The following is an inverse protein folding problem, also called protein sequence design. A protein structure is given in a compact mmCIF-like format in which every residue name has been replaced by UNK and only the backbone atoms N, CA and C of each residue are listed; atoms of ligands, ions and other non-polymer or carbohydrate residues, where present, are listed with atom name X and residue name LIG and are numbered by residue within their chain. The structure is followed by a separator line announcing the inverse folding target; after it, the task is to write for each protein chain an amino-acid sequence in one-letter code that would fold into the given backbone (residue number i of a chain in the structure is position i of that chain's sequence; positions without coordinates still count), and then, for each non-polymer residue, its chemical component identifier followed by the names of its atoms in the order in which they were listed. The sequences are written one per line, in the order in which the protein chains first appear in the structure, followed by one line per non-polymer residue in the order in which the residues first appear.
data_IF_352776250784
#
_entry.id   IF_352776250784
#
_cell.length_a   1.000
_cell.length_b   1.000
_cell.length_c   1.000
_cell.angle_alpha   90.00
_cell.angle_beta   90.00
_cell.angle_gamma   90.00
#
_symmetry.space_group_name_H-M   'P 1'
#
loop_
_entity.id
_entity.type
_entity.pdbx_description
1 polymer ?
#
# COMPACT_ATOMS: atom_id res chain seq x y z
N UNK A 1 20.79 52.91 14.52
CA UNK A 1 21.03 51.86 13.54
C UNK A 1 19.61 51.08 13.50
N UNK A 2 18.75 51.18 13.28
CA UNK A 2 18.16 50.26 12.72
C UNK A 2 16.54 51.13 11.73
N UNK A 3 16.96 50.99 10.21
CA UNK A 3 15.66 51.15 9.28
C UNK A 3 16.29 50.13 8.04
N UNK A 4 15.53 48.96 8.36
CA UNK A 4 15.34 47.70 7.25
C UNK A 4 14.15 46.77 6.52
N UNK A 5 12.88 47.23 7.60
CA UNK A 5 11.48 46.47 7.52
C UNK A 5 10.84 47.57 7.27
N UNK A 6 10.73 48.74 6.50
CA UNK A 6 9.32 49.39 6.08
C UNK A 6 9.37 49.17 4.54
N UNK A 7 7.74 48.63 3.82
CA UNK A 7 7.82 48.46 2.88
C UNK A 7 6.21 49.01 2.15
N UNK A 8 6.65 49.75 1.60
CA UNK A 8 5.43 51.48 1.43
C UNK A 8 4.63 50.41 0.46
N UNK A 9 2.68 50.22 0.74
CA UNK A 9 2.15 49.60 -0.57
C UNK A 9 1.14 48.56 0.57
N UNK A 10 1.60 48.10 1.99
CA UNK A 10 0.88 46.93 2.78
C UNK A 10 -0.28 47.53 3.87
N UNK A 11 -0.66 48.91 3.51
CA UNK A 11 -1.92 49.56 4.53
C UNK A 11 -2.72 48.70 4.18
N UNK A 12 -2.51 47.66 5.21
CA UNK A 12 -4.36 46.74 5.16
C UNK A 12 -5.19 47.68 6.21
N UNK A 13 -5.98 48.29 6.02
CA UNK A 13 -7.55 49.07 6.71
C UNK A 13 -8.16 47.89 7.74
N UNK A 14 -7.97 48.42 8.81
CA UNK A 14 -8.49 46.97 9.99
C UNK A 14 -9.88 47.09 9.84
N UNK A 15 -10.90 47.65 9.00
CA UNK A 15 -11.91 47.63 8.62
C UNK A 15 -12.45 46.26 7.61
N UNK A 16 -12.36 44.92 8.81
CA UNK A 16 -13.07 43.86 8.62
C UNK A 16 -14.33 44.21 9.27
N UNK A 17 -15.54 44.02 8.45
CA UNK A 17 -16.85 43.94 8.47
C UNK A 17 -17.28 43.06 8.39
N UNK A 18 -17.51 42.11 9.68
CA UNK A 18 -18.00 40.62 9.93
C UNK A 18 -18.94 40.77 9.19
N UNK A 19 -19.01 39.46 8.15
CA UNK A 19 -19.71 39.56 7.18
C UNK A 19 -21.31 38.91 7.76
N UNK A 20 -22.66 39.68 8.00
CA UNK A 20 -23.91 39.16 8.55
C UNK A 20 -24.26 38.10 7.74
N UNK A 21 -24.17 36.64 8.35
CA UNK A 21 -24.18 35.35 7.89
C UNK A 21 -25.60 35.43 7.35
N UNK A 22 -26.32 35.33 6.01
CA UNK A 22 -27.41 35.10 5.62
C UNK A 22 -28.17 34.04 6.46
N UNK A 23 -29.73 34.08 6.18
CA UNK A 23 -30.24 33.34 6.58
C UNK A 23 -29.98 31.83 6.20
N UNK A 24 -29.99 31.38 5.04
CA UNK A 24 -29.60 30.20 4.33
C UNK A 24 -28.13 29.49 4.66
N UNK A 25 -27.42 30.53 4.89
CA UNK A 25 -25.57 29.94 5.54
C UNK A 25 -25.98 29.55 6.90
N UNK A 26 -26.77 30.02 7.87
CA UNK A 26 -27.00 29.83 8.81
C UNK A 26 -27.22 28.63 9.18
N UNK A 27 -28.70 28.08 8.63
CA UNK A 27 -29.21 26.99 8.03
C UNK A 27 -28.20 25.85 7.72
N UNK A 28 -27.60 26.05 7.04
CA UNK A 28 -26.65 25.32 6.46
C UNK A 28 -25.99 24.70 7.26
N UNK A 29 -25.10 26.08 8.28
CA UNK A 29 -23.94 25.49 9.20
C UNK A 29 -24.19 24.93 10.44
N UNK A 30 -25.91 25.50 11.01
CA UNK A 30 -26.80 24.21 12.36
C UNK A 30 -27.09 23.16 11.57
N UNK A 31 -27.63 22.43 10.06
CA UNK A 31 -27.67 21.19 10.16
C UNK A 31 -26.19 20.64 9.55
N UNK A 32 -24.82 21.51 9.61
CA UNK A 32 -23.88 20.66 9.83
C UNK A 32 -23.06 20.51 10.83
N UNK A 33 -23.66 21.22 12.01
CA UNK A 33 -23.58 21.21 13.61
C UNK A 33 -24.30 20.11 13.97
N UNK A 34 -25.68 20.01 13.70
CA UNK A 34 -26.55 18.42 13.89
C UNK A 34 -25.82 17.28 13.33
N UNK A 35 -26.02 17.11 12.26
CA UNK A 35 -24.55 16.20 11.59
C UNK A 35 -23.20 15.75 12.09
N UNK A 36 -22.63 16.40 12.70
CA UNK A 36 -21.44 16.13 13.65
C UNK A 36 -21.99 15.31 14.73
N UNK A 37 -23.23 15.70 15.89
CA UNK A 37 -23.43 15.34 16.61
C UNK A 37 -23.89 13.88 16.62
N UNK A 38 -24.98 13.64 15.72
CA UNK A 38 -25.20 12.43 15.14
C UNK A 38 -24.44 11.72 14.68
N UNK A 39 -23.20 12.01 14.19
CA UNK A 39 -22.26 11.12 13.95
C UNK A 39 -21.41 10.80 15.08
N UNK A 40 -20.79 11.50 16.06
CA UNK A 40 -20.64 11.38 17.60
C UNK A 40 -21.42 10.53 17.86
N UNK A 41 -22.53 10.80 18.84
CA UNK A 41 -23.28 9.42 19.18
C UNK A 41 -23.15 8.31 18.89
N UNK A 42 -23.55 8.46 17.60
CA UNK A 42 -22.89 7.04 16.77
C UNK A 42 -21.81 6.08 16.70
N UNK A 43 -20.79 7.23 16.85
CA UNK A 43 -19.42 6.66 17.09
C UNK A 43 -19.56 6.04 18.45
N UNK A 44 -19.80 6.98 19.68
CA UNK A 44 -19.73 6.41 21.02
C UNK A 44 -20.74 5.02 21.40
N UNK A 45 -21.88 4.61 20.32
CA UNK A 45 -22.85 3.83 20.33
C UNK A 45 -21.28 2.66 19.74
N UNK A 46 -20.98 2.75 18.94
CA UNK A 46 -20.19 1.66 18.29
C UNK A 46 -19.03 1.12 18.84
N UNK A 47 -18.42 1.92 20.02
CA UNK A 47 -17.23 1.94 21.08
C UNK A 47 -17.86 1.64 22.32
N UNK A 48 -19.11 1.65 22.62
CA UNK A 48 -19.68 0.35 23.51
C UNK A 48 -19.92 -0.98 23.21
N UNK A 49 -21.05 -0.72 21.97
CA UNK A 49 -20.92 -2.36 21.33
C UNK A 49 -19.74 -3.17 21.46
N UNK A 50 -18.51 -2.68 21.15
CA UNK A 50 -17.55 -3.29 20.59
C UNK A 50 -16.64 -3.79 21.95
N UNK A 51 -16.69 -3.11 23.07
CA UNK A 51 -16.54 -3.34 24.72
C UNK A 51 -16.79 -3.93 25.14
N UNK A 52 -18.47 -4.78 24.64
CA UNK A 52 -19.29 -5.54 25.10
C UNK A 52 -19.15 -6.73 24.45
N UNK A 53 -18.81 -6.93 22.98
CA UNK A 53 -17.96 -8.13 22.69
C UNK A 53 -16.60 -9.04 22.73
N UNK A 54 -15.84 -7.50 23.18
CA UNK A 54 -14.42 -8.04 23.76
C UNK A 54 -14.89 -8.58 25.21
N UNK A 55 -15.86 -8.27 26.13
CA UNK A 55 -16.23 -8.79 27.37
C UNK A 55 -17.02 -10.34 27.07
N UNK A 56 -17.48 -10.54 26.25
CA UNK A 56 -18.13 -11.80 25.88
C UNK A 56 -16.73 -12.58 25.12
N UNK A 57 -16.25 -12.24 24.22
CA UNK A 57 -14.75 -13.14 23.68
C UNK A 57 -14.10 -13.28 25.35
N UNK A 58 -13.66 -12.48 26.01
CA UNK A 58 -13.01 -12.66 27.22
C UNK A 58 -13.30 -13.99 28.28
N UNK A 59 -15.03 -13.86 28.37
CA UNK A 59 -15.71 -15.07 29.02
C UNK A 59 -15.95 -16.00 28.63
N UNK A 60 -15.56 -16.09 27.14
CA UNK A 60 -15.82 -17.02 26.13
C UNK A 60 -14.15 -18.30 26.53
N UNK A 61 -13.84 -17.31 26.45
CA UNK A 61 -11.80 -17.72 26.60
C UNK A 61 -11.55 -18.56 28.10
N UNK A 62 -12.58 -17.66 29.02
CA UNK A 62 -12.06 -18.37 30.19
C UNK A 62 -12.85 -19.07 30.30
N UNK A 63 -14.29 -19.60 30.09
CA UNK A 63 -15.30 -20.87 30.12
C UNK A 63 -13.83 -21.72 29.48
N UNK A 64 -13.72 -22.13 28.26
CA UNK A 64 -12.71 -22.85 27.31
C UNK A 64 -11.39 -22.84 28.10
N UNK A 65 -10.89 -22.27 29.22
CA UNK A 65 -9.50 -22.48 30.31
C UNK A 65 -9.91 -23.37 31.27
N UNK A 66 -11.14 -22.72 31.66
CA UNK A 66 -11.57 -23.80 32.88
C UNK A 66 -11.88 -25.18 32.36
N UNK A 67 -12.66 -25.44 31.62
CA UNK A 67 -12.94 -26.54 30.78
C UNK A 67 -11.61 -27.68 30.65
N UNK A 68 -11.00 -26.83 30.11
CA UNK A 68 -9.48 -27.72 29.84
C UNK A 68 -8.88 -27.83 31.17
N UNK A 69 -9.12 -27.31 32.33
CA UNK A 69 -8.35 -27.80 33.82
C UNK A 69 -9.15 -28.67 33.99
N UNK A 70 -10.46 -28.44 33.98
CA UNK A 70 -11.20 -30.03 33.89
C UNK A 70 -11.11 -30.81 33.43
N UNK A 71 -10.44 -31.08 32.11
CA UNK A 71 -10.24 -32.32 31.47
C UNK A 71 -8.93 -33.24 31.62
N UNK A 72 -7.63 -31.83 31.96
CA UNK A 72 -6.03 -32.55 33.00
C UNK A 72 -6.59 -33.33 34.13
N UNK A 73 -7.76 -32.64 34.59
CA UNK A 73 -7.49 -33.31 36.18
C UNK A 73 -8.23 -34.82 36.15
N UNK A 74 -9.04 -35.14 34.56
CA UNK A 74 -9.92 -36.43 34.75
C UNK A 74 -8.81 -37.44 34.12
N UNK A 75 -7.84 -37.14 33.29
CA UNK A 75 -6.42 -37.79 32.69
C UNK A 75 -4.92 -37.99 33.70
N UNK A 76 -5.26 -37.06 35.04
CA UNK A 76 -4.38 -37.79 36.14
C UNK A 76 -4.66 -38.72 36.76
N UNK A 77 -5.60 -39.53 36.78
CA UNK A 77 -6.32 -40.63 37.81
C UNK A 77 -5.96 -41.71 37.27
N UNK A 78 -5.75 -42.41 36.22
CA UNK A 78 -5.42 -43.75 35.94
C UNK A 78 -3.57 -44.11 35.83
N UNK A 79 -2.88 -43.07 35.59
CA UNK A 79 -1.32 -43.26 35.42
C UNK A 79 -0.81 -43.14 36.59
N UNK A 80 -0.79 -44.34 37.56
CA UNK A 80 -0.25 -44.19 38.82
C UNK A 80 -0.10 -45.97 39.49
N UNK A 81 0.34 -47.06 38.01
CA UNK A 81 0.56 -48.54 38.97
C UNK A 81 1.73 -48.20 37.51
N UNK A 82 3.16 -48.32 38.12
CA UNK A 82 4.57 -49.08 38.10
C UNK A 82 5.91 -48.27 38.54
N UNK A 83 6.52 -49.00 39.04
CA UNK A 83 7.76 -48.83 39.64
C UNK A 83 8.26 -46.95 39.56
N UNK A 84 9.42 -46.83 40.63
CA UNK A 84 10.59 -48.13 41.20
C UNK A 84 11.69 -47.29 41.66
N UNK A 85 11.75 -46.36 42.47
CA UNK A 85 13.41 -46.04 43.40
C UNK A 85 14.29 -45.35 42.73
N UNK A 86 14.61 -44.30 42.67
CA UNK A 86 15.73 -43.92 44.04
C UNK A 86 16.34 -42.07 44.07
N UNK A 87 16.16 -41.81 45.12
CA UNK A 87 17.54 -40.51 45.61
C UNK A 87 18.88 -39.79 44.47
N UNK A 88 18.95 -38.93 44.38
CA UNK A 88 19.07 -37.43 45.36
C UNK A 88 19.64 -36.24 44.79
N UNK A 89 19.87 -35.20 44.78
CA UNK A 89 19.16 -34.28 45.77
C UNK A 89 19.74 -32.74 46.64
N UNK A 90 18.64 -31.52 46.55
CA UNK A 90 19.29 -30.13 47.21
C UNK A 90 19.39 -29.61 46.08
N UNK A 91 19.19 -28.37 46.43
CA UNK A 91 18.69 -27.39 47.30
C UNK A 91 18.32 -25.81 46.85
N UNK A 92 17.74 -24.97 47.46
CA UNK A 92 17.33 -23.60 47.49
C UNK A 92 18.95 -22.75 47.86
N UNK A 93 18.63 -21.59 46.94
CA UNK A 93 18.00 -20.09 48.01
C UNK A 93 18.02 -19.42 46.79
N UNK A 94 17.51 -17.94 47.35
CA UNK A 94 17.08 -16.49 46.61
C UNK A 94 17.60 -15.81 47.44
N UNK A 95 17.99 -15.23 47.09
CA UNK A 95 17.73 -13.22 47.20
C UNK A 95 18.95 -12.25 47.01
N UNK A 96 18.42 -10.88 46.57
CA UNK A 96 18.67 -9.73 46.19
C UNK A 96 20.25 -9.28 46.87
N UNK A 97 21.02 -8.14 46.14
CA UNK A 97 21.27 -6.51 46.63
C UNK A 97 21.43 -5.54 45.87
N UNK A 98 21.19 -4.54 46.00
CA UNK A 98 21.26 -3.23 45.22
C UNK A 98 22.55 -2.39 45.16
N UNK A 99 22.40 -1.17 44.32
CA UNK A 99 23.03 0.14 44.50
C UNK A 99 24.86 0.40 44.94
N UNK A 100 25.02 1.55 43.84
CA UNK A 100 25.96 2.34 44.13
C UNK A 100 27.21 1.89 44.06
N UNK A 101 27.98 3.43 43.45
CA UNK A 101 28.10 4.57 43.24
C UNK A 101 29.60 5.25 42.89
N UNK A 102 29.26 6.21 42.03
CA UNK A 102 30.64 7.18 41.79
C UNK A 102 32.06 6.85 41.09
N UNK A 103 33.26 7.39 40.41
CA UNK A 103 33.13 8.63 39.64
C UNK A 103 34.39 9.21 38.97
N UNK A 104 34.32 10.29 38.42
CA UNK A 104 35.54 11.18 37.79
C UNK A 104 36.91 11.50 38.60
N UNK A 105 37.59 12.06 38.23
CA UNK A 105 38.79 12.21 36.98
C UNK A 105 39.99 12.45 36.95
N UNK A 106 40.78 13.26 35.86
CA UNK A 106 41.67 14.16 35.81
C UNK A 106 43.63 13.60 35.99
N UNK A 107 44.78 14.27 35.46
CA UNK A 107 44.63 15.38 35.14
C UNK A 107 46.38 15.12 33.89
N UNK A 108 46.89 16.33 33.01
CA UNK A 108 47.81 16.62 32.75
C UNK A 108 49.30 16.03 31.83
N UNK A 109 50.34 15.92 31.08
CA UNK A 109 50.30 17.72 30.89
C UNK A 109 51.54 17.40 29.15
N UNK A 110 51.39 18.52 28.37
CA UNK A 110 52.58 19.17 27.47
C UNK A 110 53.81 18.42 26.60
N UNK A 111 53.93 19.05 25.13
CA UNK A 111 54.82 19.91 24.67
C UNK A 111 54.52 19.87 23.31
N UNK A 112 54.93 20.84 22.99
CA UNK A 112 55.18 21.47 21.19
C UNK A 112 56.69 22.15 20.88
N UNK A 113 57.12 22.14 19.67
CA UNK A 113 57.15 23.26 18.76
C UNK A 113 57.17 22.84 17.08
N UNK A 114 56.42 23.24 15.81
CA UNK A 114 55.78 24.67 15.62
C UNK A 114 56.32 25.24 14.17
N UNK A 115 56.29 25.09 13.12
CA UNK A 115 56.48 25.73 12.05
C UNK A 115 55.43 25.99 11.18
N UNK A 116 55.51 27.06 10.36
CA UNK A 116 53.87 27.72 9.03
C UNK A 116 54.73 28.11 7.90
N UNK A 117 53.60 28.21 6.62
CA UNK A 117 52.64 27.91 6.22
C UNK A 117 52.54 27.50 4.64
N UNK A 118 51.48 26.49 4.32
CA UNK A 118 51.11 26.77 2.87
C UNK A 118 49.90 26.89 2.84
N UNK A 119 49.09 27.90 1.99
CA UNK A 119 47.90 28.35 1.51
C UNK A 119 46.92 27.54 1.08
N UNK A 120 45.83 27.16 1.56
CA UNK A 120 44.92 26.13 1.06
C UNK A 120 43.45 26.42 1.33
N UNK A 121 42.75 26.98 0.63
CA UNK A 121 41.63 27.47 0.27
C UNK A 121 40.18 26.29 0.39
N UNK A 122 40.08 26.62 2.33
CA UNK A 122 38.84 25.99 2.91
C UNK A 122 37.63 26.25 2.09
N UNK A 123 37.10 25.42 1.66
CA UNK A 123 35.61 25.69 1.07
C UNK A 123 34.54 26.02 2.24
N UNK A 124 33.88 26.51 2.46
CA UNK A 124 32.84 27.44 2.96
C UNK A 124 32.42 25.66 4.06
N UNK A 125 32.07 25.96 5.36
CA UNK A 125 31.60 25.36 5.83
C UNK A 125 30.03 24.45 5.22
N UNK A 126 29.44 23.60 5.10
CA UNK A 126 27.59 23.74 4.71
C UNK A 126 27.13 24.28 6.16
N UNK A 127 26.31 25.45 6.10
CA UNK A 127 25.14 26.06 7.30
C UNK A 127 24.36 25.08 7.96
N UNK A 128 24.74 24.57 8.96
CA UNK A 128 24.00 23.29 9.67
C UNK A 128 22.28 24.31 10.18
N UNK A 129 21.84 23.76 9.31
CA UNK A 129 20.03 24.32 9.43
C UNK A 129 20.00 24.29 10.99
N UNK A 130 18.94 25.86 11.45
CA UNK A 130 18.45 25.57 13.01
C UNK A 130 17.32 24.77 13.13
N UNK A 131 17.01 24.54 14.12
CA UNK A 131 16.22 23.46 14.36
C UNK A 131 14.61 24.22 13.87
N UNK A 132 14.91 25.39 13.75
CA UNK A 132 13.25 25.90 13.69
C UNK A 132 13.54 26.00 11.37
N UNK A 133 14.51 26.27 11.06
CA UNK A 133 14.70 25.90 9.50
C UNK A 133 14.60 24.92 9.21
N UNK A 134 15.26 23.56 10.15
CA UNK A 134 14.52 22.29 9.82
C UNK A 134 12.87 22.04 9.79
N UNK A 135 12.70 22.26 11.07
CA UNK A 135 10.94 22.34 11.36
C UNK A 135 10.37 22.91 9.65
N UNK A 136 10.70 24.12 9.42
CA UNK A 136 10.24 24.71 8.35
C UNK A 136 9.90 24.01 6.90
N UNK A 137 11.79 23.86 6.71
CA UNK A 137 11.91 22.45 6.03
C UNK A 137 10.88 21.43 5.18
N UNK A 138 11.17 21.06 6.59
CA UNK A 138 10.38 19.48 6.86
C UNK A 138 8.39 19.91 6.55
N UNK A 139 7.97 20.88 6.83
CA UNK A 139 6.62 21.17 6.39
C UNK A 139 6.52 21.65 5.25
N UNK A 140 7.56 22.05 4.48
CA UNK A 140 7.35 22.72 3.04
C UNK A 140 7.72 21.76 1.76
N UNK A 141 8.47 20.81 2.77
CA UNK A 141 8.33 19.50 1.80
C UNK A 141 6.93 18.52 1.55
N UNK A 142 6.46 18.30 3.07
CA UNK A 142 5.77 17.53 3.57
C UNK A 142 3.90 18.61 2.38
N UNK A 143 4.33 20.19 2.77
CA UNK A 143 2.89 20.29 1.50
C UNK A 143 3.64 20.32 -0.03
N UNK A 144 5.41 20.18 -0.39
CA UNK A 144 5.00 19.46 -2.16
C UNK A 144 4.89 18.47 -2.02
N UNK A 145 5.51 17.02 -1.31
CA UNK A 145 4.75 16.01 -1.83
C UNK A 145 3.40 16.19 -1.67
N UNK A 146 2.42 16.43 -0.76
CA UNK A 146 1.08 16.31 -0.78
C UNK A 146 0.36 17.06 -2.20
N UNK A 147 0.93 18.09 -3.09
CA UNK A 147 0.39 18.76 -3.98
C UNK A 147 0.98 17.99 -4.92
N UNK A 148 2.12 17.58 -4.71
CA UNK A 148 2.57 16.18 -6.28
C UNK A 148 1.80 15.42 -6.03
N UNK A 149 1.70 14.69 -5.22
CA UNK A 149 0.51 13.21 -5.01
C UNK A 149 -0.79 13.51 -5.45
N UNK A 150 -1.54 14.81 -5.09
CA UNK A 150 -2.80 15.55 -5.74
C UNK A 150 -3.15 15.81 -6.55
N UNK A 151 -1.88 16.57 -7.66
CA UNK A 151 -1.57 16.48 -8.78
C UNK A 151 -1.94 14.59 -9.91
N UNK A 152 -0.65 13.97 -9.61
CA UNK A 152 -0.66 12.90 -9.91
C UNK A 152 -1.90 11.87 -9.87
N UNK A 153 -3.09 11.99 -8.95
CA UNK A 153 -4.41 11.75 -9.08
C UNK A 153 -5.36 12.24 -9.58
N UNK A 154 -5.23 13.39 -9.89
CA UNK A 154 -6.29 14.47 -11.14
C UNK A 154 -5.68 14.43 -12.78
N UNK A 155 -4.74 14.45 -12.82
CA UNK A 155 -4.47 14.05 -14.42
C UNK A 155 -4.52 12.70 -15.14
N UNK A 156 -4.46 12.53 -16.34
CA UNK A 156 -4.59 11.53 -16.98
C UNK A 156 -2.63 11.09 -17.48
N UNK A 157 -2.56 9.59 -16.76
CA UNK A 157 -1.51 9.24 -16.93
C UNK A 157 -0.19 10.11 -18.13
N UNK A 158 -0.33 10.17 -19.15
CA UNK A 158 -0.16 11.55 -20.51
C UNK A 158 0.71 12.69 -19.81
N UNK A 159 -0.28 13.20 -19.49
CA UNK A 159 0.40 14.34 -18.83
C UNK A 159 1.23 14.56 -17.18
N UNK A 160 1.05 13.53 -16.61
CA UNK A 160 1.94 13.52 -15.35
C UNK A 160 3.40 12.40 -15.82
N UNK A 161 3.51 12.26 -16.83
CA UNK A 161 4.66 11.51 -17.82
C UNK A 161 4.85 12.99 -18.22
N UNK A 162 4.73 13.93 -18.95
CA UNK A 162 4.89 14.96 -19.24
C UNK A 162 5.68 15.90 -18.06
N UNK A 163 4.55 16.19 -17.13
CA UNK A 163 5.18 16.87 -15.72
C UNK A 163 6.49 16.58 -14.87
N UNK A 164 6.60 14.80 -15.55
CA UNK A 164 7.97 14.51 -14.51
C UNK A 164 9.40 14.39 -15.30
N UNK A 165 8.41 14.53 -17.03
CA UNK A 165 9.92 14.52 -17.80
C UNK A 165 10.21 16.73 -17.97
N UNK A 166 9.11 17.47 -17.76
CA UNK A 166 9.45 18.52 -17.91
C UNK A 166 10.43 18.70 -16.62
N UNK A 167 10.02 18.41 -15.62
CA UNK A 167 10.57 18.68 -14.07
C UNK A 167 11.24 17.01 -13.63
N UNK A 168 12.30 16.48 -13.84
CA UNK A 168 12.63 15.04 -12.72
C UNK A 168 12.48 14.98 -11.67
N UNK A 169 12.66 16.22 -11.18
CA UNK A 169 12.61 16.26 -9.74
C UNK A 169 11.49 16.46 -8.83
N UNK A 170 10.22 16.30 -9.59
CA UNK A 170 9.01 16.07 -8.92
C UNK A 170 8.89 14.63 -8.46
N UNK A 171 9.78 13.69 -9.31
CA UNK A 171 9.55 12.73 -9.01
C UNK A 171 10.66 12.01 -7.72
N UNK A 172 11.57 12.17 -7.65
CA UNK A 172 12.39 12.36 -6.72
C UNK A 172 12.19 13.12 -5.01
N UNK A 173 11.20 14.25 -5.16
CA UNK A 173 10.52 14.80 -4.34
C UNK A 173 8.89 14.24 -4.16
N UNK A 174 8.44 13.37 -4.59
CA UNK A 174 7.18 12.53 -4.24
C UNK A 174 7.80 11.33 -4.04
N UNK A 175 8.70 10.43 -4.21
CA UNK A 175 9.26 9.31 -3.55
C UNK A 175 9.61 9.80 -2.02
N UNK A 176 10.78 11.13 -2.23
CA UNK A 176 11.06 10.88 -0.47
C UNK A 176 10.06 11.13 0.69
N UNK A 177 8.96 11.66 0.01
CA UNK A 177 7.68 12.32 0.77
C UNK A 177 6.94 11.05 0.77
N UNK A 178 6.55 10.14 -0.26
CA UNK A 178 6.35 8.62 0.21
C UNK A 178 6.85 7.66 1.01
N UNK A 179 8.10 7.84 0.85
CA UNK A 179 9.27 7.12 1.62
C UNK A 179 8.83 7.59 3.49
N UNK A 180 8.97 8.76 3.61
CA UNK A 180 8.32 9.22 5.00
C UNK A 180 7.08 8.84 5.33
N UNK A 181 6.04 8.74 4.55
CA UNK A 181 5.00 8.18 4.83
C UNK A 181 4.27 6.93 4.94
N UNK A 182 5.35 6.07 4.16
CA UNK A 182 5.42 4.71 4.70
C UNK A 182 5.93 3.77 5.74
N UNK A 183 7.06 4.98 6.19
CA UNK A 183 7.51 4.47 7.31
C UNK A 183 6.72 4.33 8.75
N UNK A 184 5.42 4.69 8.69
CA UNK A 184 5.04 4.76 9.97
C UNK A 184 3.65 3.35 9.58
N UNK A 185 4.02 2.82 8.51
CA UNK A 185 2.93 1.97 8.50
C UNK A 185 3.33 0.15 9.13
N UNK A 186 2.75 -0.63 9.71
CA UNK A 186 3.13 -1.64 10.03
C UNK A 186 3.77 -2.73 9.40
N UNK A 187 3.11 -2.81 7.61
CA UNK A 187 3.57 -3.35 7.03
C UNK A 187 3.79 -2.63 5.82
N UNK A 188 4.69 -2.88 4.31
CA UNK A 188 4.77 -2.38 3.55
C UNK A 188 3.96 -3.17 1.91
N UNK A 189 3.29 -3.07 1.34
CA UNK A 189 3.06 -3.27 0.11
C UNK A 189 3.52 -4.54 -0.48
N UNK A 190 4.81 -3.89 -0.64
CA UNK A 190 5.69 -4.46 -1.77
C UNK A 190 6.44 -6.15 -1.17
N UNK A 191 6.76 -5.63 0.40
CA UNK A 191 6.98 -6.57 0.81
C UNK A 191 5.99 -7.57 1.18
N UNK A 192 4.39 -7.98 0.75
CA UNK A 192 3.32 -8.48 1.07
C UNK A 192 3.49 -9.52 -0.38
N UNK A 193 4.12 -8.84 -1.27
CA UNK A 193 4.22 -9.60 -2.60
C UNK A 193 5.24 -10.46 -3.22
N UNK A 194 6.29 -10.06 -2.43
CA UNK A 194 7.49 -10.97 -1.96
C UNK A 194 7.42 -11.90 -0.91
N UNK A 195 6.77 -11.93 -0.07
CA UNK A 195 6.06 -13.19 0.74
C UNK A 195 5.27 -13.77 0.25
N UNK A 196 4.16 -12.85 -0.77
CA UNK A 196 3.28 -13.83 -1.32
C UNK A 196 4.11 -14.81 -2.24
N UNK A 197 4.99 -14.32 -2.54
CA UNK A 197 5.82 -15.08 -4.15
C UNK A 197 6.31 -16.16 -4.03
N UNK A 198 7.15 -15.92 -2.57
CA UNK A 198 7.89 -16.98 -1.74
C UNK A 198 7.01 -17.99 -1.26
N UNK A 199 5.58 -17.60 -0.44
CA UNK A 199 5.12 -18.75 -0.33
C UNK A 199 4.19 -19.66 -1.38
N UNK A 200 4.30 -19.35 -2.30
CA UNK A 200 3.89 -20.14 -3.09
C UNK A 200 4.43 -21.13 -3.95
N UNK A 201 5.71 -20.73 -3.89
CA UNK A 201 7.39 -21.41 -4.98
C UNK A 201 7.63 -22.88 -3.78
N UNK A 202 6.54 -23.03 -2.42
CA UNK A 202 6.28 -24.48 -1.97
C UNK A 202 5.43 -25.20 -2.86
N UNK A 203 4.79 -24.83 -3.68
CA UNK A 203 4.08 -25.67 -4.41
C UNK A 203 4.93 -25.27 -6.03
N UNK A 204 4.42 -26.56 -6.82
CA UNK A 204 4.65 -26.52 -8.34
C UNK A 204 4.38 -25.50 -9.48
N UNK A 205 5.37 -24.80 -9.85
CA UNK A 205 4.01 -23.81 -11.25
C UNK A 205 3.10 -24.37 -11.46
N UNK A 206 2.61 -23.74 -12.26
CA UNK A 206 1.26 -23.69 -12.62
C UNK A 206 0.49 -24.87 -12.02
N UNK A 207 0.56 -25.40 -10.88
CA UNK A 207 0.05 -26.38 -9.87
C UNK A 207 -1.66 -24.84 -8.69
N UNK A 208 -2.65 -25.99 -8.01
CA UNK A 208 -3.32 -24.83 -7.43
C UNK A 208 -2.37 -24.46 -6.50
N UNK A 209 -2.32 -23.20 -6.26
CA UNK A 209 -1.70 -22.40 -5.22
C UNK A 209 -0.40 -22.22 -5.52
N UNK A 210 0.55 -22.93 -6.72
CA UNK A 210 1.55 -22.39 -7.23
C UNK A 210 1.63 -21.01 -7.98
N UNK A 211 2.69 -20.99 -8.33
CA UNK A 211 2.92 -19.30 -9.08
C UNK A 211 2.30 -19.84 -10.67
N UNK A 212 1.87 -18.54 -11.17
CA UNK A 212 1.69 -18.88 -12.48
C UNK A 212 3.57 -18.46 -13.56
N UNK A 213 3.19 -19.55 -14.64
CA UNK A 213 4.33 -19.67 -14.94
C UNK A 213 4.30 -20.26 -16.45
N UNK A 214 4.94 -20.06 -17.97
CA UNK A 214 5.05 -20.52 -18.88
C UNK A 214 5.20 -21.94 -18.73
N UNK A 215 4.61 -23.02 -19.52
CA UNK A 215 5.21 -24.32 -19.15
C UNK A 215 6.07 -24.92 -19.69
N UNK A 216 6.39 -24.24 -20.59
CA UNK A 216 7.60 -24.80 -21.20
C UNK A 216 9.45 -24.00 -21.21
N UNK A 217 8.89 -23.03 -20.13
CA UNK A 217 10.21 -22.07 -19.67
C UNK A 217 10.27 -22.11 -18.29
N UNK A 218 11.35 -22.73 -17.32
CA UNK A 218 11.98 -22.39 -16.41
C UNK A 218 11.91 -21.33 -16.00
N UNK A 219 11.09 -19.87 -16.50
CA UNK A 219 11.27 -19.03 -15.75
C UNK A 219 9.74 -18.27 -15.62
N UNK A 220 9.82 -17.44 -14.44
CA UNK A 220 8.87 -16.78 -14.34
C UNK A 220 8.94 -14.90 -14.92
N UNK A 221 8.13 -14.17 -15.78
CA UNK A 221 8.30 -13.03 -16.16
C UNK A 221 7.05 -12.21 -15.09
N UNK A 222 7.71 -11.30 -14.58
CA UNK A 222 6.70 -10.32 -13.77
C UNK A 222 6.97 -9.18 -14.12
N UNK A 223 5.90 -8.35 -14.60
CA UNK A 223 5.59 -6.73 -15.33
C UNK A 223 5.71 -6.06 -13.60
N UNK A 224 6.51 -4.95 -13.40
CA UNK A 224 5.70 -4.44 -12.44
C UNK A 224 6.21 -2.74 -12.48
N UNK A 225 4.20 -2.44 -12.57
CA UNK A 225 3.66 -0.81 -13.12
C UNK A 225 3.56 -0.23 -12.18
N UNK A 226 4.36 0.97 -12.84
CA UNK A 226 4.54 1.93 -11.39
C UNK A 226 5.70 1.42 -10.67
N UNK A 227 7.04 1.16 -10.44
CA UNK A 227 7.57 0.38 -9.74
C UNK A 227 7.95 1.58 -8.97
N UNK A 228 8.23 2.40 -9.00
CA UNK A 228 9.22 3.58 -8.47
C UNK A 228 10.42 3.56 -8.76
N UNK A 229 11.27 3.06 -7.36
CA UNK A 229 12.71 2.62 -7.47
C UNK A 229 12.71 1.80 -7.47
N UNK A 230 12.12 0.28 -8.37
CA UNK A 230 12.44 -1.22 -8.59
C UNK A 230 12.78 -1.91 -7.15
N UNK A 231 11.86 -1.52 -5.73
CA UNK A 231 12.47 -2.45 -4.47
C UNK A 231 11.43 -3.81 -4.47
N UNK A 232 10.55 -4.32 -5.44
CA UNK A 232 10.19 -5.47 -5.84
C UNK A 232 10.83 -6.26 -6.37
N UNK A 233 11.66 -5.78 -8.06
CA UNK A 233 12.69 -6.51 -8.88
C UNK A 233 13.67 -6.76 -7.79
N UNK A 234 14.40 -5.75 -6.64
CA UNK A 234 15.54 -5.45 -6.53
C UNK A 234 15.43 -7.25 -4.81
N UNK A 235 14.27 -7.48 -4.29
CA UNK A 235 13.70 -8.30 -3.43
C UNK A 235 13.20 -9.82 -4.05
N UNK A 236 12.90 -9.64 -5.27
CA UNK A 236 12.72 -11.06 -5.86
C UNK A 236 14.08 -11.48 -6.31
N UNK A 237 15.34 -10.59 -6.65
CA UNK A 237 16.00 -11.21 -7.36
C UNK A 237 17.09 -11.67 -6.21
N UNK A 238 16.67 -11.67 -5.09
CA UNK A 238 17.26 -12.07 -3.37
C UNK A 238 16.67 -13.15 -3.00
N UNK A 239 15.59 -13.70 -3.66
CA UNK A 239 15.01 -14.82 -3.79
C UNK A 239 16.05 -16.08 -3.25
N UNK A 240 16.36 -16.98 -2.57
CA UNK A 240 17.10 -18.25 -2.24
C UNK A 240 16.33 -19.63 -3.05
N UNK A 241 16.16 -19.63 -4.21
CA UNK A 241 15.28 -20.81 -4.64
C UNK A 241 15.99 -22.50 -3.73
N UNK A 242 16.75 -22.28 -3.56
CA UNK A 242 17.47 -23.16 -3.09
C UNK A 242 17.01 -23.87 -1.11
N UNK A 243 16.49 -22.69 -0.76
CA UNK A 243 15.99 -22.86 0.39
C UNK A 243 15.23 -23.57 1.22
N UNK A 244 15.30 -24.61 2.13
CA UNK A 244 14.00 -25.66 2.78
C UNK A 244 12.84 -24.96 3.09
N UNK A 245 12.00 -25.64 1.83
CA UNK A 245 10.03 -24.96 1.35
C UNK A 245 9.88 -24.83 0.57
N UNK A 246 11.32 -24.45 -0.72
CA UNK A 246 11.24 -23.85 -1.94
C UNK A 246 10.50 -25.68 -2.94
N UNK A 247 9.71 -25.67 -3.53
CA UNK A 247 9.33 -27.59 -3.97
C UNK A 247 10.31 -27.45 -4.85
N UNK A 248 10.84 -28.83 -4.77
CA UNK A 248 11.77 -28.99 -5.82
C UNK A 248 11.64 -28.89 -7.19
N UNK A 249 10.62 -28.91 -7.89
CA UNK A 249 10.56 -28.31 -9.18
C UNK A 249 10.76 -27.19 -9.86
N UNK A 250 10.84 -26.34 -8.51
CA UNK A 250 11.16 -24.58 -8.71
C UNK A 250 12.80 -24.44 -8.29
N UNK A 251 13.26 -25.54 -7.50
CA UNK A 251 14.67 -24.95 -7.28
C UNK A 251 15.66 -24.20 -8.56
N UNK A 252 15.26 -24.83 -9.88
CA UNK A 252 16.00 -23.70 -11.11
C UNK A 252 14.93 -23.06 -12.05
N UNK A 253 14.36 -22.44 -11.03
CA UNK A 253 13.06 -21.10 -12.07
C UNK A 253 13.86 -20.00 -11.84
N UNK A 254 14.13 -19.13 -12.80
CA UNK A 254 14.54 -18.10 -12.95
C UNK A 254 12.97 -16.80 -12.65
N UNK A 255 13.64 -16.14 -12.25
CA UNK A 255 12.24 -15.24 -12.32
C UNK A 255 13.12 -13.88 -13.03
N UNK A 256 12.36 -12.98 -13.88
CA UNK A 256 12.41 -11.68 -14.45
C UNK A 256 11.83 -10.99 -14.14
N UNK A 257 12.30 -9.51 -13.44
CA UNK A 257 11.11 -8.87 -13.44
C UNK A 257 11.62 -7.49 -14.41
N UNK A 258 10.28 -7.09 -15.01
CA UNK A 258 10.69 -6.04 -15.64
C UNK A 258 9.43 -4.68 -14.92
N UNK A 259 10.50 -3.79 -14.62
CA UNK A 259 10.27 -2.21 -13.77
C UNK A 259 10.25 -1.43 -15.04
N UNK A 260 8.66 -1.01 -14.77
CA UNK A 260 8.01 0.37 -15.49
C UNK A 260 7.81 1.70 -14.58
N UNK A 261 8.66 2.43 -15.19
CA UNK A 261 7.80 3.95 -14.27
C UNK A 261 8.37 5.42 -15.05
N UNK A 262 7.55 6.37 -14.92
CA UNK A 262 7.91 7.91 -15.49
C UNK A 262 8.98 8.36 -15.70
N UNK A 263 9.63 7.73 -14.61
CA UNK A 263 11.43 8.33 -14.77
C UNK A 263 12.22 7.01 -14.55
N UNK A 264 13.21 7.04 -14.70
CA UNK A 264 14.90 6.09 -14.38
C UNK A 264 15.33 6.48 -13.33
N UNK A 265 14.61 5.74 -12.10
CA UNK A 265 15.13 6.16 -10.92
C UNK A 265 16.56 4.98 -10.81
N UNK A 266 16.60 3.73 -11.43
CA UNK A 266 18.23 3.43 -11.59
C UNK A 266 17.79 2.13 -12.69
N UNK A 267 18.74 1.27 -13.15
CA UNK A 267 18.77 0.27 -13.78
C UNK A 267 18.27 -0.46 -14.46
N UNK A 268 16.83 -0.92 -13.17
CA UNK A 268 16.23 -1.52 -13.05
C UNK A 268 14.57 -1.15 -13.93
N UNK A 269 15.21 -0.04 -13.88
CA UNK A 269 14.02 0.88 -14.48
C UNK A 269 13.90 1.29 -15.56
N UNK A 270 12.48 0.81 -16.69
CA UNK A 270 12.38 1.40 -18.06
C UNK A 270 11.60 2.42 -17.95
N UNK A 271 12.35 3.35 -18.34
CA UNK A 271 11.26 4.49 -18.82
C UNK A 271 10.01 4.50 -19.24
N UNK A 272 8.47 4.17 -18.58
CA UNK A 272 7.24 4.19 -19.51
C UNK A 272 6.25 4.32 -19.04
N UNK A 273 5.33 4.98 -19.63
CA UNK A 273 3.57 4.75 -18.91
C UNK A 273 3.46 3.45 -19.24
N UNK A 274 2.74 3.50 -17.87
CA UNK A 274 2.17 2.11 -17.64
C UNK A 274 0.48 1.59 -18.37
N UNK A 275 0.01 3.22 -19.27
CA UNK A 275 -1.18 2.37 -20.23
C UNK A 275 -0.65 1.47 -21.13
N UNK A 276 0.62 1.86 -22.05
CA UNK A 276 1.18 1.52 -22.70
C UNK A 276 3.02 0.86 -22.76
N UNK A 277 3.17 -0.28 -22.61
CA UNK A 277 4.52 -0.55 -21.96
C UNK A 277 5.65 -1.19 -22.78
N UNK A 278 6.68 -0.58 -23.36
CA UNK A 278 7.47 -1.99 -24.26
C UNK A 278 7.68 -3.51 -24.07
N UNK A 279 6.56 -4.53 -23.89
CA UNK A 279 6.74 -5.31 -23.78
C UNK A 279 5.60 -5.66 -24.82
N UNK A 280 5.76 -7.57 -25.09
CA UNK A 280 5.01 -8.23 -26.68
C UNK A 280 3.37 -8.50 -25.73
N UNK A 281 2.48 -8.65 -26.11
CA UNK A 281 1.40 -9.35 -26.13
C UNK A 281 1.62 -10.55 -25.39
N UNK A 282 0.80 -11.22 -24.30
CA UNK A 282 1.07 -12.56 -23.67
C UNK A 282 2.72 -12.93 -23.59
N UNK A 283 3.58 -11.73 -23.04
CA UNK A 283 4.48 -11.53 -22.34
C UNK A 283 5.00 -12.45 -21.31
N UNK A 284 3.88 -11.71 -20.27
CA UNK A 284 3.78 -11.83 -18.53
C UNK A 284 3.52 -12.66 -17.74
N UNK A 285 3.65 -13.48 -16.78
CA UNK A 285 3.31 -14.42 -16.17
C UNK A 285 2.79 -13.83 -14.76
N UNK A 286 3.02 -12.66 -14.38
CA UNK A 286 2.62 -11.97 -13.53
C UNK A 286 2.82 -10.30 -13.90
N UNK A 287 1.54 -9.76 -13.72
CA UNK A 287 1.59 -8.32 -13.62
C UNK A 287 0.97 -7.35 -11.74
N UNK A 288 2.30 -6.81 -11.78
CA UNK A 288 1.40 -5.78 -10.27
C UNK A 288 1.41 -4.47 -10.50
N UNK A 289 0.45 -3.84 -9.83
CA UNK A 289 0.37 -2.49 -9.10
C UNK A 289 0.32 -2.60 -8.08
N UNK A 290 0.97 -2.03 -7.16
CA UNK A 290 1.56 -1.22 -6.19
C UNK A 290 1.59 -0.31 -6.01
N UNK A 291 0.30 0.22 -5.52
CA UNK A 291 0.08 1.53 -4.96
C UNK A 291 0.46 2.15 -6.38
N UNK A 292 -0.06 2.14 -7.72
CA UNK A 292 0.20 2.69 -8.67
C UNK A 292 -1.22 3.20 -9.52
N UNK A 293 -2.28 2.58 -9.16
CA UNK A 293 -3.36 3.37 -9.69
C UNK A 293 -3.77 4.90 -9.85
N UNK A 294 -2.87 5.50 -10.01
CA UNK A 294 -2.95 7.19 -10.04
C UNK A 294 -3.36 7.58 -11.06
N UNK A 295 -3.28 8.08 -12.43
CA UNK A 295 -3.68 8.72 -13.14
C UNK A 295 -5.37 8.76 -13.67
N UNK A 296 -5.70 9.57 -13.73
CA UNK A 296 -7.42 9.43 -14.16
C UNK A 296 -8.26 8.24 -15.29
N UNK A 297 -7.32 7.72 -16.01
CA UNK A 297 -7.42 7.44 -16.59
C UNK A 297 -6.55 5.16 -16.29
N UNK A 298 -6.56 5.41 -15.09
CA UNK A 298 -5.86 3.75 -14.14
C UNK A 298 -6.62 2.03 -15.39
N UNK A 299 -7.56 2.62 -15.44
CA UNK A 299 -8.38 1.30 -16.38
C UNK A 299 -7.92 1.26 -17.53
N UNK A 300 -7.26 1.69 -18.57
CA UNK A 300 -6.01 2.02 -18.95
C UNK A 300 -4.89 1.03 -19.39
N UNK A 301 -4.72 0.91 -17.91
CA UNK A 301 -3.31 0.25 -17.38
C UNK A 301 -3.84 -1.04 -16.97
N UNK A 302 -5.05 -1.45 -16.60
CA UNK A 302 -5.53 -2.64 -16.36
C UNK A 302 -6.11 -2.98 -17.83
N UNK A 303 -6.10 -2.55 -18.58
CA UNK A 303 -6.32 -3.08 -20.47
C UNK A 303 -4.93 -3.53 -20.57
N UNK A 304 -3.73 -2.74 -20.27
CA UNK A 304 -2.27 -2.89 -20.72
C UNK A 304 -1.83 -4.37 -20.38
N UNK A 305 -2.22 -4.49 -18.51
CA UNK A 305 -2.30 -5.75 -17.83
C UNK A 305 -2.61 -6.87 -18.84
N UNK A 306 -3.53 -6.90 -19.05
CA UNK A 306 -4.77 -7.76 -20.14
C UNK A 306 -4.07 -7.78 -21.63
N UNK A 307 -2.86 -7.14 -22.00
CA UNK A 307 -2.15 -7.07 -23.62
C UNK A 307 -0.83 -8.12 -22.83
N UNK A 308 -0.46 -7.44 -22.22
CA UNK A 308 0.83 -8.40 -21.52
C UNK A 308 0.70 -9.44 -20.61
N UNK A 309 -0.08 -9.99 -20.01
CA UNK A 309 -0.31 -11.16 -19.50
C UNK A 309 -0.27 -12.26 -19.94
N UNK A 310 -0.15 -13.58 -20.21
CA UNK A 310 0.31 -14.91 -20.69
C UNK A 310 -1.20 -15.58 -19.91
N UNK A 311 -2.39 -16.45 -21.11
CA UNK A 311 -3.48 -17.02 -20.63
C UNK A 311 -3.13 -17.86 -19.45
N UNK A 312 -3.78 -17.85 -18.18
CA UNK A 312 -3.07 -18.09 -17.07
C UNK A 312 -2.53 -17.55 -16.21
N UNK A 313 -1.99 -16.43 -16.60
CA UNK A 313 -1.15 -15.74 -15.80
C UNK A 313 -2.13 -14.41 -15.13
N UNK A 314 -1.58 -13.78 -13.82
CA UNK A 314 -2.14 -13.00 -12.57
C UNK A 314 -1.58 -11.77 -12.72
N UNK A 315 -3.00 -10.87 -12.62
CA UNK A 315 -2.84 -9.16 -11.89
C UNK A 315 -2.79 -9.64 -10.59
N UNK A 316 -1.85 -8.64 -9.87
CA UNK A 316 -1.63 -8.50 -8.16
C UNK A 316 -2.00 -7.21 -8.12
N UNK A 317 -2.74 -6.65 -7.40
CA UNK A 317 -2.99 -4.98 -7.23
C UNK A 317 -3.03 -5.17 -5.51
N UNK A 318 -2.21 -3.79 -5.06
CA UNK A 318 -2.67 -3.51 -3.59
C UNK A 318 -2.65 -2.12 -3.99
N UNK A 319 -3.81 -1.64 -3.33
CA UNK A 319 -4.18 0.12 -3.48
C UNK A 319 -4.83 0.77 -1.82
N UNK A 320 -4.37 1.84 -1.80
CA UNK A 320 -4.80 2.62 -0.50
C UNK A 320 -5.82 2.22 -0.14
N UNK A 321 -6.46 1.84 1.53
CA UNK A 321 -7.61 1.16 1.83
C UNK A 321 -9.21 2.67 1.34
N UNK A 322 -8.57 3.51 2.20
CA UNK A 322 -9.15 5.01 1.97
C UNK A 322 -9.71 5.46 0.71
N UNK A 323 -9.16 4.53 -0.60
CA UNK A 323 -9.62 5.40 -1.87
C UNK A 323 -11.04 4.33 -2.20
N UNK A 324 -11.26 3.43 -1.39
CA UNK A 324 -12.45 2.68 -1.80
C UNK A 324 -13.34 3.10 -0.42
N UNK A 325 -14.44 3.43 -1.01
CA UNK A 325 -15.92 4.01 -0.29
C UNK A 325 -15.85 2.04 -0.04
N UNK A 326 -17.20 2.41 1.26
CA UNK A 326 -18.56 1.34 1.59
C UNK A 326 -19.04 0.77 0.24
N UNK A 327 -19.32 -0.69 -0.12
CA UNK A 327 -19.35 -1.02 -1.46
C UNK A 327 -18.46 -1.11 -2.66
N UNK A 328 -17.10 -0.06 -2.87
CA UNK A 328 -16.38 0.06 -3.55
C UNK A 328 -15.47 -0.90 -4.52
N UNK A 329 -15.23 -1.96 -3.16
CA UNK A 329 -14.25 -3.07 -2.85
C UNK A 329 -15.14 -4.00 -4.49
N UNK A 330 -16.38 -4.37 -4.12
CA UNK A 330 -17.64 -5.03 -5.29
C UNK A 330 -17.62 -4.43 -6.56
N UNK A 331 -17.80 -3.41 -6.62
CA UNK A 331 -17.81 -2.15 -7.85
C UNK A 331 -16.62 -2.27 -8.93
N UNK A 332 -15.57 -2.18 -7.44
CA UNK A 332 -13.99 -2.38 -8.53
C UNK A 332 -13.41 -3.99 -8.97
N UNK A 333 -13.98 -5.11 -8.34
CA UNK A 333 -14.21 -6.22 -8.55
C UNK A 333 -14.86 -6.86 -10.11
N UNK A 334 -16.30 -5.85 -10.32
CA UNK A 334 -17.03 -5.98 -10.98
C UNK A 334 -16.95 -5.38 -12.20
N UNK A 335 -15.79 -4.04 -11.94
CA UNK A 335 -14.93 -3.34 -13.28
C UNK A 335 -14.14 -4.14 -13.94
N UNK A 336 -13.29 -5.32 -13.21
CA UNK A 336 -12.07 -5.59 -13.55
C UNK A 336 -12.31 -6.81 -14.15
N UNK A 337 -13.65 -8.03 -13.91
CA UNK A 337 -14.34 -9.02 -14.59
C UNK A 337 -15.14 -8.01 -15.62
N UNK A 338 -15.84 -6.98 -16.09
CA UNK A 338 -15.66 -6.94 -17.56
C UNK A 338 -15.02 -6.37 -17.99
N UNK A 339 -13.59 -6.05 -17.66
CA UNK A 339 -12.67 -5.99 -18.42
C UNK A 339 -11.79 -7.39 -18.44
N UNK A 340 -12.41 -8.06 -18.79
CA UNK A 340 -12.19 -9.99 -18.69
C UNK A 340 -11.41 -10.43 -17.99
N UNK A 341 -10.92 -9.29 -17.07
CA UNK A 341 -10.65 -10.50 -15.66
C UNK A 341 -10.96 -11.77 -15.07
N UNK A 342 -10.88 -12.41 -13.95
CA UNK A 342 -11.63 -13.20 -13.01
C UNK A 342 -10.93 -12.50 -11.57
N UNK A 343 -11.34 -12.67 -11.24
CA UNK A 343 -11.07 -12.63 -9.52
C UNK A 343 -11.26 -13.85 -8.60
N UNK A 344 -9.86 -13.81 -8.33
CA UNK A 344 -9.06 -15.14 -7.17
C UNK A 344 -9.19 -14.78 -5.57
N UNK A 345 -8.57 -13.71 -5.28
CA UNK A 345 -8.73 -13.50 -4.02
C UNK A 345 -9.12 -11.92 -3.68
N UNK A 346 -9.56 -11.75 -2.94
CA UNK A 346 -9.33 -10.02 -1.94
C UNK A 346 -8.77 -10.07 -0.52
N UNK A 347 -7.60 -9.81 -0.40
CA UNK A 347 -7.18 -9.64 1.22
C UNK A 347 -7.39 -8.63 1.52
N UNK A 348 -7.97 -7.98 2.64
CA UNK A 348 -8.51 -6.78 3.28
C UNK A 348 -8.21 -6.72 4.89
N UNK A 349 -7.29 -7.38 5.29
CA UNK A 349 -6.70 -7.53 6.60
C UNK A 349 -6.08 -6.38 6.95
N UNK A 350 -5.12 -6.10 6.17
CA UNK A 350 -4.29 -4.76 6.77
C UNK A 350 -5.00 -3.48 6.58
N UNK A 351 -4.77 -2.42 7.45
CA UNK A 351 -5.58 -1.31 7.79
C UNK A 351 -4.99 -0.25 6.89
N UNK A 352 -3.90 -0.64 6.35
CA UNK A 352 -3.71 0.82 4.94
C UNK A 352 -4.20 0.58 3.86
N UNK A 353 -3.94 -0.58 3.36
CA UNK A 353 -4.58 -1.12 2.26
C UNK A 353 -4.87 -2.60 1.97
N UNK A 354 -5.78 -2.55 0.41
CA UNK A 354 -6.36 -3.66 0.39
C UNK A 354 -5.64 -4.45 -1.13
N UNK A 355 -5.45 -5.74 -1.04
CA UNK A 355 -4.89 -6.44 -2.07
C UNK A 355 -5.86 -7.42 -2.56
N UNK A 356 -5.58 -7.22 -4.13
CA UNK A 356 -6.31 -8.08 -5.08
C UNK A 356 -5.30 -9.11 -5.78
N UNK A 357 -5.87 -10.67 -5.95
CA UNK A 357 -5.55 -11.26 -7.42
C UNK A 357 -6.67 -11.56 -8.15
N UNK A 358 -6.79 -10.93 -9.65
CA UNK A 358 -7.08 -11.66 -10.57
C UNK A 358 -6.51 -12.64 -11.77
N UNK A 359 -7.15 -13.34 -12.66
CA UNK A 359 -6.30 -13.56 -13.39
C UNK A 359 -6.99 -13.80 -14.74
N UNK A 360 -5.90 -14.08 -15.82
CA UNK A 360 -6.47 -13.40 -17.04
C UNK A 360 -6.56 -15.04 -17.71
N UNK A 361 -7.85 -15.32 -18.20
CA UNK A 361 -8.55 -16.50 -18.83
C UNK A 361 -7.83 -16.98 -19.48
N UNK A 362 -8.09 -18.72 -20.30
CA UNK A 362 -7.97 -18.78 -21.77
C UNK A 362 -8.57 -17.98 -22.71
N UNK A 363 -7.76 -18.28 -23.88
CA UNK A 363 -8.52 -17.41 -24.89
C UNK A 363 -10.13 -18.34 -25.01
N UNK A 364 -9.92 -19.46 -25.20
CA UNK A 364 -11.31 -20.52 -25.00
C UNK A 364 -12.47 -19.98 -24.26
N UNK A 365 -12.44 -19.48 -23.19
CA UNK A 365 -12.95 -19.16 -21.96
C UNK A 365 -13.70 -17.53 -22.51
N UNK A 366 -12.37 -16.85 -23.03
CA UNK A 366 -13.01 -16.04 -23.51
C UNK A 366 -13.88 -15.96 -24.97
N UNK A 367 -12.92 -16.49 -25.38
CA UNK A 367 -14.43 -16.73 -26.69
C UNK A 367 -15.87 -17.08 -26.00
N UNK A 368 -16.13 -18.35 -25.39
CA UNK A 368 -17.12 -18.78 -24.69
C UNK A 368 -17.73 -17.53 -23.90
N UNK A 369 -17.28 -16.68 -23.40
CA UNK A 369 -18.31 -15.23 -23.06
C UNK A 369 -18.59 -14.20 -23.82
N UNK A 370 -17.41 -14.06 -24.98
CA UNK A 370 -17.73 -13.03 -25.67
C UNK A 370 -19.34 -13.54 -26.74
N UNK A 371 -19.19 -15.07 -26.74
CA UNK A 371 -20.58 -16.08 -27.26
C UNK A 371 -21.84 -15.84 -26.24
N UNK A 372 -21.69 -15.98 -25.36
CA UNK A 372 -22.49 -15.89 -24.22
C UNK A 372 -23.26 -14.16 -23.56
N UNK A 373 -22.68 -13.23 -24.03
CA UNK A 373 -22.70 -12.32 -24.08
C UNK A 373 -24.43 -11.72 -24.55
N UNK A 374 -25.56 -12.01 -24.28
CA UNK A 374 -26.63 -11.74 -25.24
C UNK A 374 -26.74 -10.84 -26.31
N UNK A 375 -26.34 -10.92 -27.71
CA UNK A 375 -27.00 -9.41 -28.81
C UNK A 375 -28.28 -9.43 -27.91
N UNK A 376 -28.66 -8.20 -27.66
CA UNK A 376 -30.03 -7.85 -27.38
C UNK A 376 -30.70 -7.42 -28.87
N UNK A 377 -31.54 -8.27 -29.10
CA UNK A 377 -32.91 -8.07 -30.08
C UNK A 377 -34.22 -7.96 -29.00
N UNK A 378 -34.48 -6.65 -28.96
CA UNK A 378 -36.12 -5.88 -28.62
C UNK A 378 -36.71 -7.36 -27.57
N UNK A 379 -37.29 -6.76 -26.37
CA UNK A 379 -38.35 -6.78 -25.86
C UNK A 379 -38.07 -6.17 -24.68
N UNK A 380 -39.56 -6.03 -24.22
CA UNK A 380 -40.26 -5.20 -22.79
C UNK A 380 -39.58 -5.80 -21.37
N UNK A 381 -39.86 -4.37 -20.84
CA UNK A 381 -40.39 -5.00 -19.12
C UNK A 381 -40.07 -6.06 -18.17
N UNK A 382 -39.98 -6.03 -16.80
CA UNK A 382 -40.12 -6.86 -16.04
C UNK A 382 -38.69 -7.29 -15.08
N UNK A 383 -38.80 -6.52 -13.68
CA UNK A 383 -37.73 -6.72 -12.89
C UNK A 383 -36.46 -6.39 -12.70
N UNK A 384 -36.03 -5.76 -12.30
CA UNK A 384 -34.51 -4.55 -12.28
C UNK A 384 -33.53 -5.39 -11.45
N UNK A 385 -34.01 -6.20 -10.22
CA UNK A 385 -33.19 -6.08 -9.50
C UNK A 385 -32.02 -7.23 -9.28
N UNK A 386 -32.28 -8.54 -9.87
CA UNK A 386 -31.41 -9.31 -10.28
C UNK A 386 -30.34 -10.27 -11.75
N UNK A 387 -30.68 -8.90 -12.72
CA UNK A 387 -30.71 -8.70 -14.14
C UNK A 387 -28.83 -7.97 -14.00
N UNK A 388 -28.43 -7.16 -13.21
CA UNK A 388 -27.23 -6.84 -13.49
C UNK A 388 -25.68 -7.77 -13.87
N UNK A 389 -25.74 -8.54 -14.32
CA UNK A 389 -24.75 -8.64 -15.01
C UNK A 389 -23.58 -7.84 -15.38
N UNK A 390 -22.64 -8.30 -15.62
CA UNK A 390 -21.36 -7.13 -15.25
C UNK A 390 -21.29 -6.48 -16.17
N UNK A 391 -21.20 -4.87 -16.16
CA UNK A 391 -21.57 -3.42 -16.64
C UNK A 391 -20.90 -4.03 -18.55
N UNK A 392 -22.03 -4.08 -19.35
CA UNK A 392 -20.91 -4.27 -20.99
C UNK A 392 -19.84 -3.16 -21.22
N UNK A 393 -19.20 -3.82 -22.10
CA UNK A 393 -18.26 -3.25 -22.21
C UNK A 393 -18.16 -1.77 -22.82
N UNK A 394 -19.36 -1.59 -23.46
CA UNK A 394 -19.84 -0.30 -24.12
C UNK A 394 -20.60 0.63 -23.08
N UNK A 395 -21.41 0.09 -22.44
CA UNK A 395 -21.42 1.18 -20.87
C UNK A 395 -20.43 1.22 -20.12
N UNK A 396 -19.05 0.68 -20.18
CA UNK A 396 -18.10 0.73 -19.10
C UNK A 396 -17.14 2.09 -20.22
N UNK A 397 -17.28 2.08 -21.67
CA UNK A 397 -16.63 3.22 -21.94
C UNK A 397 -17.53 4.44 -21.67
N UNK A 398 -18.93 3.89 -22.26
CA UNK A 398 -20.27 5.32 -22.33
C UNK A 398 -19.18 6.20 -20.50
N UNK A 399 -19.41 5.01 -19.47
CA UNK A 399 -18.26 5.71 -17.90
C UNK A 399 -18.06 6.05 -18.25
N UNK A 400 -16.65 6.03 -18.55
CA UNK A 400 -15.36 6.04 -18.66
C UNK A 400 -15.10 7.80 -19.36
N UNK A 401 -15.64 7.90 -20.53
CA UNK A 401 -16.34 9.09 -21.02
C UNK A 401 -16.85 10.38 -20.37
N UNK A 402 -17.49 9.85 -19.63
CA UNK A 402 -18.78 10.99 -19.27
C UNK A 402 -17.63 11.96 -17.83
N UNK A 403 -16.95 10.24 -17.01
CA UNK A 403 -16.72 11.16 -15.71
C UNK A 403 -15.18 10.13 -15.46
N UNK A 404 -14.59 11.03 -14.57
CA UNK A 404 -12.72 10.07 -14.22
C UNK A 404 -12.75 9.00 -13.46
N UNK A 405 -12.35 8.08 -13.38
CA UNK A 405 -12.32 6.74 -12.90
C UNK A 405 -12.14 6.85 -11.39
N UNK A 406 -11.68 7.99 -10.96
CA UNK A 406 -11.20 8.22 -9.55
C UNK A 406 -12.74 9.03 -9.11
N UNK A 407 -13.51 9.35 -9.46
CA UNK A 407 -14.93 9.92 -9.16
C UNK A 407 -15.88 8.81 -8.66
N UNK A 408 -16.06 7.94 -9.50
CA UNK A 408 -16.71 6.70 -9.54
C UNK A 408 -16.50 5.45 -8.74
N UNK A 409 -14.63 4.81 -8.91
CA UNK A 409 -14.30 3.60 -8.58
C UNK A 409 -13.11 3.67 -7.43
N UNK A 410 -12.30 4.52 -7.82
CA UNK A 410 -11.13 4.55 -6.82
C UNK A 410 -10.64 6.04 -6.70
N UNK A 411 -11.01 6.60 -5.26
CA UNK A 411 -11.28 7.79 -5.28
C UNK A 411 -9.30 8.55 -5.40
N UNK A 412 -9.03 9.32 -5.37
CA UNK A 412 -7.82 10.14 -5.19
C UNK A 412 -7.11 10.49 -4.15
N UNK A 413 -6.39 9.77 -3.87
CA UNK A 413 -5.67 9.69 -2.37
C UNK A 413 -5.30 10.97 -2.06
N UNK A 414 -5.90 12.01 -1.42
CA UNK A 414 -5.52 13.12 -0.90
C UNK A 414 -5.70 12.82 0.46
N UNK A 415 -4.50 13.59 0.44
CA UNK A 415 -3.89 13.74 2.23
C UNK A 415 -4.37 15.36 2.68
N UNK A 416 -5.26 14.83 3.67
CA UNK A 416 -5.82 16.44 4.38
C UNK A 416 -5.03 17.03 4.57
N UNK A 417 -4.98 18.79 4.23
CA UNK A 417 -4.40 19.85 4.61
C UNK A 417 -4.59 19.98 6.13
N UNK A 418 -3.33 19.89 7.29
CA UNK A 418 -3.63 20.56 8.40
C UNK A 418 -3.30 21.95 8.38
#
# INVERSE_FOLDING_TARGET
MSFMFQVDGWNLSNDVKADKLTKRQKEKRDQQAERGVMMREKREQREKERADDEKAAEADAKAKAEAAKAAEKASAAEDAADSGKNKKSKKDKKKDKKDKKAKASETEEASKPAAPPAEAFTQAPAAKLTPLQLKMKEKLAGSRFRWINEQLYTVPSEEALKMITDNPEIFDEYHAGFRNQVQGWPENPVDTFVKRFTERLNKPVCSPGGLPAHKRENKIVVADMGCGEAQLALDLSKINFKKKGVNPQNKNLVVETQSFDLKKANERVTVADVKNVPMEDNSADIVVFCLALMGTNFLDFIKEAMRILRPNGELWIAEIKSRFTDGQTDEFIKVLKSLSFFHKLTDDENTHFVRFEFFKPTQEILAQRKKKVPKRKFIDYGDEEEKKGPEDGEQLEKRRKKQAEGEWLLKPCIYKRR
#
